data_IF_164212397907
#
_entry.id   IF_164212397907
#
_cell.length_a   1.000
_cell.length_b   1.000
_cell.length_c   1.000
_cell.angle_alpha   90.00
_cell.angle_beta   90.00
_cell.angle_gamma   90.00
#
_symmetry.space_group_name_H-M   'P 1'
#
loop_
_entity.id
_entity.type
_entity.pdbx_description
1 polymer ?
#
# COMPACT_ATOMS: atom_id res chain seq x y z
N UNK A 1 11.41 19.63 14.97
CA UNK A 1 11.30 18.06 15.84
C UNK A 1 11.91 17.19 15.83
N UNK A 2 11.95 15.54 15.79
CA UNK A 2 13.14 14.82 15.30
C UNK A 2 14.72 14.83 15.37
N UNK A 3 14.84 15.71 14.10
CA UNK A 3 16.39 16.05 13.88
C UNK A 3 16.86 17.22 14.81
N UNK A 4 16.09 18.22 15.65
CA UNK A 4 16.49 19.25 16.03
C UNK A 4 16.74 18.05 17.65
N UNK A 5 15.94 16.88 18.61
CA UNK A 5 16.60 16.33 18.98
C UNK A 5 17.71 15.48 19.17
N UNK A 6 18.52 15.08 17.99
CA UNK A 6 19.67 14.56 17.65
C UNK A 6 20.40 15.64 17.84
N UNK A 7 20.39 17.49 17.43
CA UNK A 7 21.59 18.62 17.29
C UNK A 7 21.74 18.58 18.28
N UNK A 8 20.60 18.53 19.28
CA UNK A 8 20.63 19.30 21.18
C UNK A 8 21.56 17.80 21.92
N UNK A 9 21.31 17.02 21.04
CA UNK A 9 21.89 15.88 21.86
C UNK A 9 23.70 15.79 21.91
N UNK A 10 23.86 16.37 20.23
CA UNK A 10 25.17 16.74 19.97
C UNK A 10 25.39 16.94 18.93
N UNK A 11 26.25 17.82 18.14
CA UNK A 11 26.96 17.36 17.27
C UNK A 11 28.62 17.01 16.84
N UNK A 12 28.75 16.01 16.02
CA UNK A 12 30.48 15.65 16.50
C UNK A 12 30.74 15.11 17.65
N UNK A 13 31.63 15.35 18.38
CA UNK A 13 32.23 15.29 19.62
C UNK A 13 31.15 15.32 20.96
N UNK A 14 30.44 16.26 20.85
CA UNK A 14 30.05 16.76 21.74
C UNK A 14 28.46 15.63 22.68
N UNK A 15 28.66 14.83 23.58
CA UNK A 15 27.53 14.50 24.18
C UNK A 15 26.88 14.98 25.43
N UNK A 16 25.18 15.58 24.90
CA UNK A 16 24.99 15.62 26.05
C UNK A 16 23.64 14.40 26.43
N UNK A 17 23.69 14.22 28.24
CA UNK A 17 22.66 13.28 28.70
C UNK A 17 21.17 13.58 27.97
N UNK A 18 20.74 12.30 27.65
CA UNK A 18 19.59 12.31 27.38
C UNK A 18 18.29 12.97 27.99
N UNK A 19 18.66 13.35 29.25
CA UNK A 19 17.88 14.14 30.24
C UNK A 19 17.80 15.83 30.23
N UNK A 20 18.90 16.30 29.75
CA UNK A 20 19.31 17.74 29.36
C UNK A 20 19.07 17.73 28.15
N UNK A 21 18.71 17.18 27.13
CA UNK A 21 18.38 17.23 25.81
C UNK A 21 16.60 17.33 26.14
N UNK A 22 16.25 16.98 26.83
CA UNK A 22 15.06 16.76 27.29
C UNK A 22 14.01 17.99 27.52
N UNK A 23 15.31 18.59 28.99
CA UNK A 23 14.68 19.76 29.42
C UNK A 23 14.64 21.03 28.71
N UNK A 24 15.73 20.75 27.70
CA UNK A 24 16.44 21.96 26.93
C UNK A 24 15.26 21.69 25.38
N UNK A 25 14.63 20.85 24.91
CA UNK A 25 13.85 20.66 24.00
C UNK A 25 12.11 21.40 24.60
N UNK A 26 12.12 20.88 25.89
CA UNK A 26 10.73 21.41 26.57
C UNK A 26 10.70 22.74 26.58
N UNK A 27 12.09 23.79 27.18
CA UNK A 27 12.08 25.14 27.44
C UNK A 27 11.98 25.36 25.76
N UNK A 28 12.61 25.37 24.66
CA UNK A 28 12.70 25.98 23.47
C UNK A 28 10.75 25.41 23.17
N UNK A 29 10.55 24.62 23.35
CA UNK A 29 9.32 23.87 22.76
C UNK A 29 8.19 23.74 23.69
N UNK A 30 7.74 24.95 24.38
CA UNK A 30 6.93 25.04 25.44
C UNK A 30 5.22 24.21 24.72
N UNK A 31 4.86 24.54 23.60
CA UNK A 31 3.84 24.58 23.05
C UNK A 31 3.64 22.55 22.69
N UNK A 32 4.44 21.94 22.68
CA UNK A 32 5.05 20.52 22.36
C UNK A 32 5.84 20.01 22.97
N UNK A 33 5.95 19.53 24.46
CA UNK A 33 6.77 19.06 25.91
C UNK A 33 6.85 17.61 25.17
N UNK A 34 8.34 16.98 25.54
CA UNK A 34 8.56 15.88 24.95
C UNK A 34 8.97 15.06 26.58
N UNK A 35 9.43 13.67 26.74
CA UNK A 35 9.43 12.86 27.06
C UNK A 35 10.83 12.22 27.36
N UNK A 36 11.83 12.24 28.20
CA UNK A 36 13.32 11.47 27.74
C UNK A 36 12.97 10.38 27.25
N UNK A 37 11.61 9.22 27.14
CA UNK A 37 11.69 7.82 26.87
C UNK A 37 11.78 8.54 25.50
N UNK A 38 11.20 9.93 24.73
CA UNK A 38 11.16 9.32 23.70
C UNK A 38 12.03 10.24 22.76
N UNK A 39 13.53 10.79 23.56
CA UNK A 39 14.47 11.05 23.04
C UNK A 39 15.66 9.66 23.25
N UNK A 40 15.27 8.55 24.36
CA UNK A 40 15.94 7.47 23.85
C UNK A 40 15.81 7.03 22.82
N UNK A 41 14.21 6.83 22.76
CA UNK A 41 13.65 6.03 21.35
C UNK A 41 13.92 6.53 19.94
N UNK A 42 13.78 7.74 19.94
CA UNK A 42 14.31 8.68 19.10
C UNK A 42 16.10 8.43 18.78
N UNK A 43 17.40 8.09 19.37
CA UNK A 43 18.40 7.79 19.35
C UNK A 43 18.74 6.43 19.22
N UNK A 44 17.98 5.26 19.76
CA UNK A 44 17.92 3.86 19.53
C UNK A 44 17.35 3.88 17.77
N UNK A 45 16.40 4.38 17.62
CA UNK A 45 16.27 4.78 16.12
C UNK A 45 17.05 4.95 15.41
N UNK A 46 18.04 6.24 15.44
CA UNK A 46 18.92 6.25 15.15
C UNK A 46 19.96 5.70 14.58
N UNK A 47 20.44 4.82 16.11
CA UNK A 47 21.91 3.90 15.97
C UNK A 47 21.30 2.60 15.17
N UNK A 48 20.00 2.61 15.09
CA UNK A 48 19.37 1.22 14.40
C UNK A 48 19.90 1.38 13.24
N UNK A 49 19.06 2.36 12.34
CA UNK A 49 18.58 2.84 10.93
C UNK A 49 19.74 3.51 10.52
N UNK A 50 19.65 4.64 11.06
CA UNK A 50 20.82 5.68 10.56
C UNK A 50 20.24 6.88 10.03
N UNK A 51 18.44 7.04 10.42
CA UNK A 51 17.59 7.65 10.11
C UNK A 51 16.72 7.91 11.23
N UNK A 52 15.69 9.07 11.29
CA UNK A 52 14.77 9.28 12.48
C UNK A 52 13.51 9.36 11.49
N UNK A 53 13.68 8.85 10.24
CA UNK A 53 12.25 8.92 9.06
C UNK A 53 11.49 7.67 10.06
N UNK A 54 9.56 7.94 9.50
CA UNK A 54 9.34 6.89 10.08
C UNK A 54 9.57 5.40 9.43
N UNK A 55 9.28 4.35 9.82
CA UNK A 55 9.94 3.10 9.77
C UNK A 55 8.06 2.66 8.70
N UNK A 56 8.06 1.96 7.98
CA UNK A 56 6.82 1.08 7.94
C UNK A 56 6.09 0.36 9.29
N UNK A 57 5.42 0.78 9.05
CA UNK A 57 4.58 -0.18 10.06
C UNK A 57 4.46 -2.09 9.93
N UNK A 58 4.51 -3.11 10.81
CA UNK A 58 3.72 -4.56 10.53
C UNK A 58 2.40 -4.10 10.70
N UNK A 59 2.00 -3.89 8.91
CA UNK A 59 0.44 -3.52 9.01
C UNK A 59 0.10 -5.49 9.36
N UNK A 60 -1.18 -5.73 8.87
CA UNK A 60 -1.68 -6.99 8.86
C UNK A 60 -1.08 -8.10 7.98
N UNK A 61 -0.88 -8.66 8.47
CA UNK A 61 0.16 -10.01 7.49
C UNK A 61 -0.58 -10.39 6.55
N UNK A 62 0.34 -10.48 5.39
CA UNK A 62 -1.03 -10.77 4.12
C UNK A 62 -0.78 -12.45 4.02
N UNK A 63 -1.86 -12.36 3.08
CA UNK A 63 -1.91 -14.08 2.60
C UNK A 63 -0.67 -14.56 2.47
N UNK A 64 -1.00 -16.34 2.85
CA UNK A 64 0.46 -17.07 2.50
C UNK A 64 1.17 -16.95 1.72
N UNK A 65 2.17 -17.04 0.61
CA UNK A 65 2.67 -17.23 -0.80
C UNK A 65 2.00 -18.28 -1.46
N UNK A 66 2.36 -19.84 -0.84
CA UNK A 66 1.65 -20.63 -1.36
C UNK A 66 0.40 -21.12 -1.69
N UNK A 67 -0.67 -19.81 -0.84
CA UNK A 67 -1.96 -19.57 -1.10
C UNK A 67 -2.41 -19.11 -2.23
N UNK A 68 -1.30 -18.03 -2.67
CA UNK A 68 -1.43 -16.95 -3.29
C UNK A 68 -1.24 -17.62 -5.22
N UNK A 69 -0.40 -18.40 -4.77
CA UNK A 69 0.03 -19.23 -6.25
C UNK A 69 -1.11 -20.23 -6.80
N UNK A 70 -1.19 -21.09 -5.49
CA UNK A 70 -2.62 -21.48 -5.28
C UNK A 70 -3.68 -21.23 -6.32
N UNK A 71 -3.99 -19.88 -5.66
CA UNK A 71 -5.37 -19.27 -6.53
C UNK A 71 -4.60 -18.87 -7.22
N UNK A 72 -3.63 -18.37 -7.93
CA UNK A 72 -3.07 -17.98 -9.15
C UNK A 72 -3.14 -19.33 -9.92
N UNK A 73 -2.98 -20.64 -9.75
CA UNK A 73 -2.62 -22.05 -10.95
C UNK A 73 -3.86 -22.46 -10.93
N UNK A 74 -4.91 -22.02 -9.85
CA UNK A 74 -6.10 -22.62 -9.88
C UNK A 74 -7.40 -21.69 -11.33
N UNK A 75 -7.07 -19.99 -11.50
CA UNK A 75 -7.51 -19.30 -12.60
C UNK A 75 -6.74 -19.55 -14.02
N UNK A 76 -5.32 -20.00 -13.88
CA UNK A 76 -4.83 -20.50 -15.05
C UNK A 76 -5.39 -21.71 -15.66
N UNK A 77 -6.03 -22.46 -14.80
CA UNK A 77 -6.58 -24.26 -15.50
C UNK A 77 -7.73 -23.58 -15.39
N UNK A 78 -8.72 -22.86 -14.48
CA UNK A 78 -10.32 -22.07 -15.42
C UNK A 78 -10.29 -20.93 -15.40
N UNK A 79 -10.08 -19.91 -16.17
CA UNK A 79 -10.23 -18.38 -16.13
C UNK A 79 -11.77 -18.27 -15.98
N UNK A 80 -12.50 -18.80 -16.01
CA UNK A 80 -13.99 -18.41 -16.06
C UNK A 80 -14.70 -18.59 -14.36
N UNK A 81 -13.58 -19.22 -13.21
CA UNK A 81 -14.29 -19.48 -11.98
C UNK A 81 -14.14 -18.29 -11.01
N UNK A 82 -15.21 -18.17 -10.61
CA UNK A 82 -15.54 -16.45 -9.43
C UNK A 82 -15.14 -16.77 -8.57
N UNK A 83 -14.83 -15.59 -8.64
CA UNK A 83 -13.58 -14.98 -7.45
C UNK A 83 -14.67 -15.53 -5.75
N UNK A 84 -15.83 -16.11 -5.64
CA UNK A 84 -16.80 -16.21 -4.89
C UNK A 84 -16.30 -17.68 -4.54
N UNK A 85 -16.36 -18.88 -5.63
CA UNK A 85 -16.22 -20.06 -5.64
C UNK A 85 -14.47 -20.48 -5.09
N UNK A 86 -13.89 -19.41 -5.61
CA UNK A 86 -12.40 -19.67 -5.05
C UNK A 86 -12.14 -19.33 -3.85
N UNK A 87 -12.88 -18.08 -3.37
CA UNK A 87 -12.79 -17.54 -1.41
C UNK A 87 -13.69 -18.79 -0.87
N UNK A 88 -14.62 -19.36 -1.54
CA UNK A 88 -15.19 -20.48 -0.54
C UNK A 88 -13.53 -22.41 -0.14
N UNK A 89 -13.42 -21.87 -1.71
CA UNK A 89 -12.34 -23.24 -2.02
C UNK A 89 -11.29 -23.64 -1.04
N UNK A 90 -9.91 -22.04 -1.38
CA UNK A 90 -9.38 -21.60 -0.79
C UNK A 90 -9.34 -21.11 0.58
N UNK A 91 -10.48 -21.30 1.31
CA UNK A 91 -11.09 -20.59 2.83
C UNK A 91 -10.31 -19.31 2.76
N UNK A 92 -10.88 -18.82 2.02
CA UNK A 92 -10.12 -16.62 2.00
C UNK A 92 -11.64 -16.20 1.67
N UNK A 93 -11.62 -15.07 2.08
CA UNK A 93 -12.68 -14.03 1.40
C UNK A 93 -12.57 -13.47 -0.26
N UNK A 94 -13.85 -13.81 -0.94
CA UNK A 94 -14.19 -13.22 -1.87
C UNK A 94 -13.28 -11.40 -2.43
N UNK A 95 -12.97 -11.05 -1.35
CA UNK A 95 -12.50 -9.56 -1.23
C UNK A 95 -10.45 -9.88 -1.93
N UNK A 96 -10.27 -10.87 -0.73
CA UNK A 96 -8.58 -11.52 -0.42
C UNK A 96 -8.29 -11.49 -1.77
N UNK A 97 -9.47 -12.68 -1.92
CA UNK A 97 -9.31 -13.44 -3.79
C UNK A 97 -9.02 -12.31 -5.09
N UNK A 98 -9.64 -11.46 -4.50
CA UNK A 98 -9.67 -10.25 -5.84
C UNK A 98 -8.50 -9.60 -5.51
N UNK A 99 -8.38 -9.28 -4.65
CA UNK A 99 -6.90 -8.26 -4.28
C UNK A 99 -5.53 -8.91 -4.21
N UNK A 100 -5.10 -10.47 -4.37
CA UNK A 100 -4.15 -11.40 -4.60
C UNK A 100 -3.89 -10.95 -6.51
N UNK A 101 -5.44 -11.27 -7.39
CA UNK A 101 -5.58 -11.30 -8.63
C UNK A 101 -5.32 -10.13 -9.27
N UNK A 102 -5.71 -8.54 -8.46
CA UNK A 102 -4.94 -7.09 -9.15
C UNK A 102 -3.77 -6.90 -8.83
N UNK A 103 -2.93 -7.95 -7.34
CA UNK A 103 -1.95 -7.03 -7.24
C UNK A 103 -0.55 -8.39 -8.08
N UNK A 104 -1.15 -9.22 -8.85
CA UNK A 104 -0.80 -10.08 -10.04
C UNK A 104 -0.76 -9.98 -11.37
N UNK A 105 -1.80 -8.76 -11.22
CA UNK A 105 -2.36 -7.98 -12.59
C UNK A 105 -3.30 -8.94 -13.62
N UNK A 106 -3.78 -10.22 -13.18
CA UNK A 106 -5.10 -10.77 -13.94
C UNK A 106 -6.33 -10.04 -13.58
N UNK A 107 -7.01 -9.59 -15.12
CA UNK A 107 -8.07 -8.98 -15.15
C UNK A 107 -8.98 -9.73 -15.71
N UNK A 108 -10.24 -10.01 -15.42
CA UNK A 108 -11.34 -10.42 -16.39
C UNK A 108 -11.20 -10.29 -18.05
N UNK A 109 -10.54 -9.97 -18.96
CA UNK A 109 -11.13 -9.93 -19.73
C UNK A 109 -12.61 -10.29 -20.93
N UNK A 110 -12.73 -9.71 -21.36
CA UNK A 110 -14.08 -10.14 -22.48
C UNK A 110 -13.60 -9.95 -23.86
N UNK A 111 -12.96 -10.63 -24.63
CA UNK A 111 -12.79 -10.79 -26.15
C UNK A 111 -14.69 -10.03 -27.08
N UNK A 112 -14.48 -9.01 -27.41
CA UNK A 112 -15.57 -8.57 -28.39
C UNK A 112 -15.15 -8.78 -29.82
N UNK A 113 -15.85 -9.52 -30.45
CA UNK A 113 -15.64 -9.36 -32.10
C UNK A 113 -16.17 -8.02 -32.44
N UNK A 114 -15.09 -7.22 -32.48
CA UNK A 114 -15.93 -6.04 -33.38
C UNK A 114 -16.18 -6.47 -34.67
N UNK A 115 -17.22 -5.65 -35.70
CA UNK A 115 -17.78 -5.77 -36.59
C UNK A 115 -16.45 -4.60 -37.59
N UNK A 116 -16.32 -5.42 -38.38
CA UNK A 116 -15.23 -4.51 -40.04
C UNK A 116 -16.22 -3.90 -40.35
N UNK A 117 -15.33 -2.18 -40.50
CA UNK A 117 -16.39 -1.41 -41.08
C UNK A 117 -15.87 -1.48 -42.64
N UNK A 118 -17.18 -1.63 -43.16
CA UNK A 118 -17.37 -1.75 -45.01
C UNK A 118 -17.56 -0.40 -44.91
N UNK A 119 -17.00 -0.22 -46.70
CA UNK A 119 -17.38 1.28 -47.36
C UNK A 119 -18.64 1.27 -47.10
N UNK A 120 -19.82 0.77 -47.58
CA UNK A 120 -21.01 0.08 -47.26
C UNK A 120 -21.82 0.78 -46.21
N UNK A 121 -21.21 0.09 -44.92
CA UNK A 121 -21.79 0.55 -43.72
C UNK A 121 -22.63 2.01 -43.34
N UNK A 122 -22.07 2.80 -43.95
CA UNK A 122 -22.58 4.65 -43.46
C UNK A 122 -23.96 4.20 -44.38
N UNK A 123 -24.24 3.79 -45.42
CA UNK A 123 -25.49 3.36 -45.94
C UNK A 123 -26.42 2.53 -45.20
N UNK A 124 -26.01 1.70 -44.62
CA UNK A 124 -26.72 0.85 -43.35
C UNK A 124 -27.50 1.77 -42.11
N UNK A 125 -26.55 2.60 -41.77
CA UNK A 125 -26.84 3.36 -40.83
C UNK A 125 -27.67 4.72 -41.10
N UNK A 126 -28.96 4.43 -41.47
CA UNK A 126 -29.78 5.00 -41.90
C UNK A 126 -30.77 5.49 -40.45
N UNK A 127 -30.31 6.83 -39.39
CA UNK A 127 -30.67 7.42 -38.57
C UNK A 127 -32.61 7.65 -38.80
N UNK A 128 -33.55 7.29 -38.69
CA UNK A 128 -34.67 7.43 -38.51
C UNK A 128 -34.79 8.29 -37.65
N UNK A 129 -34.39 9.40 -38.46
CA UNK A 129 -35.14 10.68 -37.78
C UNK A 129 -36.35 10.58 -37.54
N UNK A 130 -37.40 9.69 -36.94
CA UNK A 130 -38.97 10.60 -37.16
C UNK A 130 -39.02 11.62 -36.39
N UNK A 131 -39.65 12.48 -37.91
CA UNK A 131 -40.42 13.88 -37.26
C UNK A 131 -41.40 13.98 -36.42
N UNK A 132 -41.13 14.73 -34.95
CA UNK A 132 -42.48 14.70 -34.19
C UNK A 132 -42.46 16.48 -34.00
#
# INVERSE_FOLDING_TARGET
MKLQILMMLGYGDLRRSHSEVCTLFNEAHVERPIVRSTVTKIVAKFQAVGHVRDLPKSGRPPVPENTQLDVMLQVQDNPHSTTRRMGIEFNLSHTSVRNILHKQKFHPYKITLRRELSEDDFDRTLIVWDDK
#
